data_IF_506971747514
#
_entry.id   IF_506971747514
#
_cell.length_a   1.000
_cell.length_b   1.000
_cell.length_c   1.000
_cell.angle_alpha   90.00
_cell.angle_beta   90.00
_cell.angle_gamma   90.00
#
_symmetry.space_group_name_H-M   'P 1'
#
loop_
_entity.id
_entity.type
_entity.pdbx_description
1 polymer ?
#
# COMPACT_ATOMS: atom_id res chain seq x y z
N UNK A 1 1.09 -9.41 -10.74
CA UNK A 1 1.24 -9.74 -9.68
C UNK A 1 2.62 -11.25 -9.22
N UNK A 2 2.53 -12.11 -9.88
CA UNK A 2 3.93 -12.86 -10.09
C UNK A 2 5.02 -12.28 -9.90
N UNK A 3 5.48 -11.32 -10.62
CA UNK A 3 7.04 -10.63 -10.71
C UNK A 3 6.67 -9.51 -9.21
N UNK A 4 5.59 -9.09 -8.48
CA UNK A 4 5.94 -8.58 -7.31
C UNK A 4 4.54 -7.58 -7.59
N UNK A 5 4.44 -7.62 -8.75
CA UNK A 5 3.31 -5.87 -9.51
C UNK A 5 2.33 -5.61 -8.82
N UNK A 6 1.89 -4.69 -8.27
CA UNK A 6 0.03 -4.81 -8.16
C UNK A 6 -1.13 -4.85 -9.50
N UNK A 7 -1.72 -5.76 -8.89
CA UNK A 7 -2.08 -5.98 -10.21
C UNK A 7 -3.38 -4.29 -10.77
N UNK A 8 -3.77 -4.70 -11.88
CA UNK A 8 -4.62 -3.35 -11.86
C UNK A 8 -6.52 -3.56 -11.67
N UNK A 9 -6.46 -2.54 -10.81
CA UNK A 9 -7.93 -2.53 -10.28
C UNK A 9 -9.03 -1.86 -11.81
N UNK A 10 -10.23 -2.07 -10.69
CA UNK A 10 -11.38 -1.65 -11.79
C UNK A 10 -11.45 0.00 -12.06
N UNK A 11 -10.53 0.91 -11.77
CA UNK A 11 -10.49 1.74 -12.01
C UNK A 11 -9.24 2.75 -12.92
N UNK A 12 -8.75 0.86 -13.75
CA UNK A 12 -7.85 0.97 -14.96
C UNK A 12 -6.07 1.27 -14.13
N UNK A 13 -6.58 1.55 -13.20
CA UNK A 13 -4.57 1.79 -12.61
C UNK A 13 -4.12 0.35 -11.39
N UNK A 14 -3.39 0.76 -11.45
CA UNK A 14 -2.43 -0.33 -10.26
C UNK A 14 -3.47 -0.05 -8.89
N UNK A 15 -3.74 -1.13 -8.37
CA UNK A 15 -3.84 -1.24 -6.87
C UNK A 15 -3.59 -1.19 -5.86
N UNK A 16 -3.63 0.23 -5.11
CA UNK A 16 -2.59 0.41 -3.77
C UNK A 16 -2.35 -0.80 -2.67
N UNK A 17 -1.25 -0.38 -2.04
CA UNK A 17 -1.53 -1.14 -0.25
C UNK A 17 -1.99 -0.16 0.73
N UNK A 18 -2.72 -0.17 1.13
CA UNK A 18 -2.88 1.14 2.21
C UNK A 18 -2.82 1.01 3.48
N UNK A 19 -1.94 1.31 4.51
CA UNK A 19 -1.90 1.11 5.75
C UNK A 19 -2.60 1.63 6.25
N UNK A 20 -3.51 0.87 7.20
CA UNK A 20 -4.59 1.39 7.66
C UNK A 20 -4.72 2.36 8.84
N UNK A 21 -3.43 2.45 9.85
CA UNK A 21 -3.18 3.34 10.65
C UNK A 21 -1.65 4.03 10.30
N UNK A 22 -1.62 4.17 9.49
CA UNK A 22 -0.19 5.24 8.72
C UNK A 22 1.12 4.65 9.47
N UNK A 23 1.21 3.80 9.88
CA UNK A 23 2.42 2.85 10.95
C UNK A 23 2.83 1.56 10.08
N UNK A 24 4.44 1.84 9.81
CA UNK A 24 4.85 0.67 9.36
C UNK A 24 6.01 0.52 10.70
N UNK A 25 6.12 -1.09 11.18
CA UNK A 25 5.05 -2.57 10.16
C UNK A 25 3.65 -2.25 10.93
N UNK A 26 2.58 -2.14 10.04
CA UNK A 26 1.21 -1.70 10.37
C UNK A 26 0.35 -3.15 9.52
N UNK A 27 -1.33 -3.04 9.71
CA UNK A 27 -2.35 -3.60 9.01
C UNK A 27 -2.59 -2.75 7.64
N UNK A 28 -2.56 -3.40 6.79
CA UNK A 28 -2.62 -3.17 5.20
C UNK A 28 -4.13 -3.65 5.05
N UNK A 29 -4.69 -2.33 4.11
CA UNK A 29 -5.69 -3.29 2.82
C UNK A 29 -5.68 -2.93 1.35
N UNK A 30 -5.80 -3.74 0.75
CA UNK A 30 -6.33 -3.23 -0.49
C UNK A 30 -6.75 -2.25 -0.99
N UNK A 31 -6.43 -1.17 -1.73
CA UNK A 31 -7.11 -0.12 -1.96
C UNK A 31 -7.11 0.21 -3.46
N UNK A 32 -8.42 0.24 -4.08
CA UNK A 32 -8.44 1.52 -5.56
C UNK A 32 -7.83 2.55 -5.61
N UNK A 33 -6.78 2.96 -6.95
CA UNK A 33 -6.35 3.63 -7.01
C UNK A 33 -7.41 5.41 -6.33
N UNK A 34 -8.40 5.46 -7.31
CA UNK A 34 -8.98 6.32 -7.30
C UNK A 34 -9.76 6.87 -6.09
N UNK A 35 -10.18 5.43 -5.19
CA UNK A 35 -10.93 5.90 -4.11
C UNK A 35 -9.33 6.35 -3.09
N UNK A 36 -8.17 5.91 -3.03
CA UNK A 36 -6.91 6.22 -2.39
C UNK A 36 -6.84 8.12 -2.48
N UNK A 37 -7.15 8.18 -3.68
CA UNK A 37 -6.88 9.37 -4.37
C UNK A 37 -8.27 10.63 -3.46
N UNK A 38 -9.13 10.27 -3.77
CA UNK A 38 -10.71 10.86 -3.46
C UNK A 38 -10.47 11.23 -1.61
N UNK A 39 -9.87 10.12 -1.01
CA UNK A 39 -10.15 9.78 0.61
C UNK A 39 -9.15 10.63 0.99
N UNK A 40 -7.80 10.74 0.36
CA UNK A 40 -6.78 10.73 1.02
C UNK A 40 -6.07 11.68 2.49
N UNK A 41 -7.25 12.81 2.37
CA UNK A 41 -7.04 13.37 3.87
C UNK A 41 -7.76 12.69 4.85
N UNK A 42 -9.49 11.85 4.58
CA UNK A 42 -9.35 11.21 5.45
C UNK A 42 -8.48 9.89 5.80
N UNK A 43 -8.04 9.01 5.13
CA UNK A 43 -6.93 8.35 5.23
C UNK A 43 -5.55 8.12 5.83
N UNK A 44 -5.02 9.47 5.81
CA UNK A 44 -4.05 9.72 6.06
C UNK A 44 -3.99 10.94 7.06
N UNK A 45 -5.01 11.47 7.55
CA UNK A 45 -5.48 12.54 8.32
C UNK A 45 -5.20 12.68 9.78
N UNK A 46 -4.67 11.28 10.39
CA UNK A 46 -4.32 11.13 11.43
C UNK A 46 -2.30 11.19 11.75
N UNK A 47 -1.61 11.14 10.31
CA UNK A 47 -0.27 11.02 10.06
C UNK A 47 0.22 12.63 10.61
N UNK A 48 0.62 12.89 11.63
CA UNK A 48 1.18 14.22 11.81
C UNK A 48 2.05 14.58 10.39
N UNK A 49 2.39 16.14 10.63
CA UNK A 49 3.13 16.81 9.42
C UNK A 49 4.88 16.08 9.91
N UNK A 50 4.81 15.96 8.98
CA UNK A 50 6.56 14.35 8.79
C UNK A 50 6.38 13.14 9.26
N UNK A 51 5.56 12.53 10.09
CA UNK A 51 5.36 11.24 10.59
C UNK A 51 5.35 10.24 9.43
N UNK A 52 4.97 10.56 8.64
CA UNK A 52 5.38 9.59 7.47
C UNK A 52 6.70 8.47 7.89
N UNK A 53 6.13 7.19 7.95
CA UNK A 53 7.61 5.97 7.75
C UNK A 53 7.79 6.52 6.54
N UNK A 54 7.66 6.75 6.00
CA UNK A 54 8.43 7.02 4.32
C UNK A 54 9.51 8.23 4.54
N UNK A 55 9.26 8.62 5.29
CA UNK A 55 10.10 9.45 5.65
C UNK A 55 11.68 9.22 6.39
N UNK A 56 11.44 7.50 6.93
CA UNK A 56 12.62 6.95 7.61
C UNK A 56 13.14 5.99 6.03
N UNK A 57 14.31 6.12 6.27
CA UNK A 57 14.80 4.83 4.91
C UNK A 57 15.10 3.39 5.21
N UNK A 58 14.83 2.90 6.58
CA UNK A 58 14.91 1.54 6.65
C UNK A 58 13.39 1.39 6.96
N UNK A 59 12.18 2.19 7.29
CA UNK A 59 10.63 1.65 7.18
C UNK A 59 10.44 1.54 5.71
N UNK A 60 10.75 2.78 4.94
CA UNK A 60 10.28 2.64 3.62
C UNK A 60 10.92 1.50 2.87
N UNK A 61 12.25 0.97 3.40
CA UNK A 61 12.72 -0.01 2.23
C UNK A 61 12.17 -0.99 3.11
N UNK A 62 11.56 -1.29 4.06
CA UNK A 62 10.60 -2.56 4.69
C UNK A 62 9.44 -2.76 4.34
N UNK A 63 8.55 -1.32 3.84
CA UNK A 63 7.08 -1.72 3.25
C UNK A 63 7.75 -2.02 1.59
N UNK A 64 8.45 -1.38 1.21
CA UNK A 64 8.36 -1.85 -0.61
C UNK A 64 8.88 -2.95 -0.52
N UNK A 65 9.75 -3.84 0.49
CA UNK A 65 9.95 -5.42 0.31
C UNK A 65 9.04 -5.87 0.66
N UNK A 66 8.17 -5.77 1.44
CA UNK A 66 6.55 -6.20 1.83
C UNK A 66 5.84 -6.20 0.60
N UNK A 67 5.74 -5.27 -0.08
CA UNK A 67 4.90 -4.63 -1.10
C UNK A 67 5.25 -5.65 -2.16
N UNK A 68 6.27 -5.92 -2.61
CA UNK A 68 6.78 -6.55 -3.75
C UNK A 68 6.35 -7.87 -2.99
N UNK A 69 6.63 -8.63 -2.07
CA UNK A 69 6.41 -9.95 -1.58
C UNK A 69 4.80 -10.55 -1.67
N UNK A 70 4.28 -9.83 -0.93
CA UNK A 70 2.40 -9.30 -1.11
C UNK A 70 1.93 -10.00 -2.34
N UNK A 71 2.21 -8.89 -3.30
CA UNK A 71 1.84 -9.33 -4.70
C UNK A 71 2.29 -10.69 -5.29
N UNK A 72 3.33 -11.07 -5.02
CA UNK A 72 3.47 -12.15 -5.73
C UNK A 72 3.23 -13.54 -4.70
N UNK A 73 2.31 -13.41 -3.41
CA UNK A 73 1.81 -14.22 -2.38
C UNK A 73 0.51 -14.14 -3.14
N UNK A 74 0.14 -12.99 -3.30
CA UNK A 74 -1.60 -12.51 -3.80
C UNK A 74 -1.56 -13.31 -5.03
N UNK A 75 -0.66 -13.93 -5.97
CA UNK A 75 -0.72 -14.10 -7.25
C UNK A 75 -1.56 -15.70 -7.04
N UNK A 76 -0.93 -16.37 -5.92
CA UNK A 76 -1.37 -17.47 -5.75
C UNK A 76 -2.53 -18.00 -5.37
N UNK A 77 -3.22 -17.09 -5.12
CA UNK A 77 -4.92 -16.87 -4.29
C UNK A 77 -5.67 -17.42 -6.17
N UNK A 78 -5.11 -17.38 -7.23
CA UNK A 78 -5.72 -17.22 -8.40
C UNK A 78 -5.08 -18.65 -9.18
N UNK A 79 -4.29 -19.26 -8.55
CA UNK A 79 -3.75 -20.20 -9.72
C UNK A 79 -4.74 -21.40 -9.76
#
# INVERSE_FOLDING_TARGET
MKNGYAPIGPDGKQMNLHHILGKEPGPMVELVSSTHKQYHKQIHGLIENGGSFRNTSALDRQYNKFSKEYWKLRALDFM
#
